data_IF_361655814907
#
_entry.id   IF_361655814907
#
_cell.length_a   1.000
_cell.length_b   1.000
_cell.length_c   1.000
_cell.angle_alpha   90.00
_cell.angle_beta   90.00
_cell.angle_gamma   90.00
#
_symmetry.space_group_name_H-M   'P 1'
#
loop_
_entity.id
_entity.type
_entity.pdbx_description
1 polymer ?
#
# COMPACT_ATOMS: atom_id res chain seq x y z
N UNK A 1 42.46 0.89 41.44
CA UNK A 1 41.44 0.75 41.19
C UNK A 1 41.47 0.55 40.39
N UNK A 2 41.25 -0.24 39.29
CA UNK A 2 40.63 -0.56 37.89
C UNK A 2 39.02 -0.42 37.59
N UNK A 3 38.90 0.62 36.75
CA UNK A 3 36.60 0.90 36.38
C UNK A 3 36.67 -0.37 35.42
N UNK A 4 36.26 -1.11 35.70
CA UNK A 4 35.38 -2.09 34.84
C UNK A 4 34.29 -1.24 34.28
N UNK A 5 34.47 -0.87 33.02
CA UNK A 5 33.57 -0.38 31.55
C UNK A 5 32.82 -1.27 31.19
N UNK A 6 31.52 -1.38 31.73
CA UNK A 6 30.49 -2.66 31.75
C UNK A 6 30.49 -2.47 30.13
N UNK A 7 30.68 -3.43 29.20
CA UNK A 7 30.25 -3.38 28.04
C UNK A 7 28.87 -3.48 27.85
N UNK A 8 28.23 -2.55 26.90
CA UNK A 8 26.71 -2.05 26.57
C UNK A 8 26.24 -3.13 25.96
N UNK A 9 25.24 -3.96 26.07
CA UNK A 9 24.49 -5.19 25.52
C UNK A 9 24.20 -4.68 24.15
N UNK A 10 24.33 -5.38 23.29
CA UNK A 10 23.94 -5.54 22.18
C UNK A 10 22.31 -5.37 22.18
N UNK A 11 21.80 -4.29 21.84
CA UNK A 11 19.97 -4.37 21.46
C UNK A 11 19.95 -5.32 20.61
N UNK A 12 19.57 -6.12 21.06
CA UNK A 12 19.04 -7.44 20.00
C UNK A 12 17.56 -6.92 19.42
N UNK A 13 17.88 -6.77 18.20
CA UNK A 13 17.30 -6.23 16.84
C UNK A 13 16.17 -6.79 16.65
N UNK A 14 14.92 -6.34 17.01
CA UNK A 14 13.16 -7.07 16.91
C UNK A 14 12.76 -7.59 16.36
N UNK A 15 12.18 -8.53 15.92
CA UNK A 15 12.29 -9.31 15.02
C UNK A 15 11.32 -8.72 13.99
N UNK A 16 12.45 -9.05 12.44
CA UNK A 16 11.44 -8.33 11.59
C UNK A 16 9.89 -9.01 10.95
N UNK A 17 9.23 -8.65 11.62
CA UNK A 17 7.73 -9.18 11.14
C UNK A 17 7.20 -9.23 9.90
N UNK A 18 6.47 -10.75 9.28
CA UNK A 18 5.71 -10.29 7.88
C UNK A 18 4.49 -8.95 8.10
N UNK A 19 4.28 -8.44 7.18
CA UNK A 19 2.99 -7.91 7.65
C UNK A 19 2.38 -7.75 6.71
N UNK A 20 1.08 -7.70 6.43
CA UNK A 20 -0.45 -8.07 5.25
C UNK A 20 -0.60 -6.34 5.14
N UNK A 21 -0.29 -6.45 3.58
CA UNK A 21 -0.69 -5.45 2.99
C UNK A 21 -2.37 -5.68 2.39
N UNK A 22 -3.00 -4.99 2.68
CA UNK A 22 -4.70 -5.00 2.24
C UNK A 22 -4.37 -4.66 1.08
N UNK A 23 -5.28 -5.14 -0.17
CA UNK A 23 -5.09 -4.44 -1.51
C UNK A 23 -6.51 -4.35 -1.35
N UNK A 24 -7.06 -2.98 -1.22
CA UNK A 24 -8.82 -2.56 -1.90
C UNK A 24 -8.48 -1.97 -3.18
N UNK A 25 -9.64 -1.56 -3.85
CA UNK A 25 -9.95 -0.16 -5.08
C UNK A 25 -10.54 0.45 -4.76
N UNK A 26 -12.19 0.38 -5.34
CA UNK A 26 -13.43 1.03 -4.95
C UNK A 26 -14.09 0.95 -3.15
N UNK A 27 -14.13 2.11 -2.64
CA UNK A 27 -14.96 1.78 -1.85
C UNK A 27 -16.66 2.57 -1.98
N UNK A 28 -17.28 2.19 -2.19
CA UNK A 28 -18.70 2.31 -2.61
C UNK A 28 -19.39 1.36 -3.40
N UNK A 29 -20.62 1.93 -3.65
CA UNK A 29 -21.75 1.30 -4.63
C UNK A 29 -21.07 0.85 -5.88
N UNK A 30 -21.47 -0.70 -6.77
CA UNK A 30 -20.64 -1.14 -8.03
C UNK A 30 -21.09 -0.36 -9.03
N UNK A 31 -20.12 0.35 -9.65
CA UNK A 31 -21.10 1.64 -10.67
C UNK A 31 -21.48 0.52 -12.10
N UNK A 32 -22.83 0.47 -12.49
CA UNK A 32 -23.32 -0.17 -13.41
C UNK A 32 -22.56 -1.11 -14.51
N UNK A 33 -21.26 0.02 -15.49
CA UNK A 33 -20.52 -0.25 -16.03
C UNK A 33 -19.30 -0.89 -15.54
N UNK A 34 -19.24 -1.26 -14.44
CA UNK A 34 -17.87 -2.29 -13.89
C UNK A 34 -17.38 -3.11 -14.39
N UNK A 35 -16.77 -3.40 -15.22
CA UNK A 35 -15.44 -4.30 -15.85
C UNK A 35 -15.52 -5.42 -14.35
N UNK A 36 -14.99 -4.68 -13.29
CA UNK A 36 -14.34 -5.52 -12.09
C UNK A 36 -15.10 -5.46 -11.15
N UNK A 37 -16.16 -5.90 -10.72
CA UNK A 37 -17.84 -5.17 -9.75
C UNK A 37 -16.54 -6.25 -8.50
N UNK A 38 -16.26 -6.99 -8.26
CA UNK A 38 -15.85 -7.47 -7.48
C UNK A 38 -14.09 -7.10 -6.45
N UNK A 39 -14.03 -5.63 -7.15
CA UNK A 39 -13.38 -4.83 -6.27
C UNK A 39 -13.73 -4.00 -6.00
N UNK A 40 -15.25 -3.68 -5.52
CA UNK A 40 -15.92 -2.53 -5.20
C UNK A 40 -16.58 -3.39 -3.72
N UNK A 41 -15.71 -2.31 -2.31
CA UNK A 41 -16.25 -2.62 -1.00
C UNK A 41 -17.11 -1.69 -0.47
N UNK A 42 -18.36 -2.02 -0.40
CA UNK A 42 -19.62 -0.89 0.00
C UNK A 42 -18.88 -0.03 1.49
N UNK A 43 -18.93 1.01 1.77
CA UNK A 43 -19.00 1.65 2.85
C UNK A 43 -19.06 0.91 3.92
N UNK A 44 -20.38 0.40 4.37
CA UNK A 44 -20.94 -0.15 5.58
C UNK A 44 -19.55 -1.87 5.59
N UNK A 45 -19.28 -2.31 4.67
CA UNK A 45 -18.57 -3.22 5.09
C UNK A 45 -17.49 -2.99 5.08
N UNK A 46 -16.72 -1.97 4.65
CA UNK A 46 -15.35 -1.42 4.54
C UNK A 46 -15.48 -0.92 6.39
N UNK A 47 -16.35 -0.33 6.94
CA UNK A 47 -16.19 0.37 8.46
C UNK A 47 -16.40 -0.79 9.60
N UNK A 48 -17.22 -2.02 8.87
CA UNK A 48 -16.96 -3.52 9.75
C UNK A 48 -15.54 -4.27 9.48
N UNK A 49 -15.36 -4.00 8.29
CA UNK A 49 -13.23 -4.44 8.53
C UNK A 49 -12.76 -3.86 9.15
N UNK A 50 -12.77 -2.84 9.23
CA UNK A 50 -11.57 -1.66 9.88
C UNK A 50 -11.81 -2.20 11.45
N UNK A 51 -12.93 -2.02 12.10
CA UNK A 51 -13.51 -1.98 13.08
C UNK A 51 -13.36 -4.05 14.06
N UNK A 52 -13.30 -4.72 12.69
CA UNK A 52 -13.01 -5.99 13.11
C UNK A 52 -11.30 -6.03 13.29
N UNK A 53 -10.92 -5.28 12.68
CA UNK A 53 -9.08 -5.51 12.83
C UNK A 53 -8.54 -4.90 14.09
N UNK A 54 -9.51 -3.76 14.04
CA UNK A 54 -8.67 -3.23 15.41
C UNK A 54 -9.55 -3.43 16.81
N UNK A 55 -10.54 -4.66 16.71
CA UNK A 55 -11.12 -5.45 17.75
C UNK A 55 -9.71 -6.66 17.76
N UNK A 56 -9.40 -7.23 16.92
CA UNK A 56 -8.51 -8.20 16.74
C UNK A 56 -6.76 -7.80 16.70
N UNK A 57 -6.99 -6.20 17.34
CA UNK A 57 -5.50 -5.87 18.05
C UNK A 57 -4.80 -5.53 16.52
N UNK A 58 -5.25 -5.49 15.59
CA UNK A 58 -4.26 -5.40 14.37
C UNK A 58 -4.25 -3.35 14.24
N UNK A 59 -2.99 -3.22 13.98
CA UNK A 59 -2.70 -1.10 13.32
C UNK A 59 -2.16 -1.02 12.27
N UNK A 60 -2.85 -0.17 11.72
CA UNK A 60 -2.55 0.28 10.33
C UNK A 60 -1.35 0.82 10.72
N UNK A 61 -0.39 1.04 9.43
CA UNK A 61 1.14 1.56 9.18
C UNK A 61 1.09 1.65 7.76
N UNK A 62 2.16 2.88 7.12
CA UNK A 62 2.10 2.77 5.78
C UNK A 62 3.45 2.05 5.59
N UNK A 63 3.74 1.98 4.11
CA UNK A 63 4.60 1.16 3.70
C UNK A 63 6.13 1.74 3.94
N UNK A 64 6.20 3.26 3.97
CA UNK A 64 7.56 3.93 4.48
C UNK A 64 7.36 3.33 6.42
N UNK A 65 6.77 3.16 6.83
CA UNK A 65 7.06 2.48 8.31
C UNK A 65 7.39 1.02 8.02
N UNK A 66 6.69 0.32 7.15
CA UNK A 66 7.40 -0.83 7.54
C UNK A 66 8.79 -1.09 6.53
N UNK A 67 8.99 -0.28 5.40
CA UNK A 67 10.71 -0.53 5.32
C UNK A 67 11.41 0.04 6.07
N UNK A 68 11.22 1.33 7.01
CA UNK A 68 11.96 1.39 8.11
C UNK A 68 12.41 0.31 8.84
N UNK A 69 11.38 -0.27 9.17
CA UNK A 69 11.42 -1.42 10.46
C UNK A 69 12.25 -2.24 9.66
N UNK A 70 11.88 -2.81 8.66
CA UNK A 70 12.86 -3.82 7.77
C UNK A 70 14.76 -3.42 7.58
N UNK A 71 14.91 -2.21 7.58
CA UNK A 71 15.86 -1.76 6.78
C UNK A 71 16.58 -0.83 7.75
N UNK A 72 15.88 -0.14 8.44
CA UNK A 72 16.53 0.95 9.23
C UNK A 72 16.30 1.10 10.77
N UNK A 73 15.75 -0.23 11.17
CA UNK A 73 15.47 -0.59 12.78
C UNK A 73 14.46 0.11 13.20
N UNK A 74 13.72 0.55 12.75
CA UNK A 74 12.08 1.49 13.05
C UNK A 74 11.31 0.18 14.00
N UNK A 75 10.55 0.77 14.89
CA UNK A 75 9.63 0.35 15.70
C UNK A 75 8.22 -0.22 14.41
N UNK A 76 7.80 -1.89 14.48
CA UNK A 76 6.55 -1.69 13.98
C UNK A 76 5.36 -2.34 15.83
N UNK A 77 4.17 -2.06 15.80
CA UNK A 77 3.29 -2.53 16.57
C UNK A 77 3.14 -3.48 16.31
N UNK A 78 2.58 -4.32 17.62
CA UNK A 78 2.70 -5.67 18.22
C UNK A 78 1.98 -6.32 16.50
N UNK A 79 0.71 -5.79 15.68
CA UNK A 79 0.23 -6.76 14.30
C UNK A 79 0.00 -5.38 13.49
N UNK A 80 1.22 -5.29 12.88
CA UNK A 80 1.26 -4.19 11.90
C UNK A 80 0.29 -5.09 10.63
N UNK A 81 -0.63 -3.37 10.39
CA UNK A 81 -1.38 -3.93 8.72
C UNK A 81 -1.41 -2.43 7.93
N UNK A 82 -0.85 -2.94 6.48
CA UNK A 82 -0.76 -2.03 5.38
C UNK A 82 -2.55 -2.00 4.96
N UNK A 83 -3.46 -0.91 4.82
CA UNK A 83 -4.19 -0.96 4.20
C UNK A 83 -3.97 -0.10 2.47
N UNK A 84 -3.83 -0.35 1.73
CA UNK A 84 -3.30 0.09 0.57
C UNK A 84 -4.69 0.03 -0.48
N UNK A 85 -4.59 1.08 -0.98
CA UNK A 85 -5.75 1.66 -2.18
C UNK A 85 -5.46 1.80 -3.87
N UNK A 86 -5.74 0.92 -4.44
CA UNK A 86 -5.11 0.96 -5.87
C UNK A 86 -6.12 2.07 -7.30
N UNK A 87 -5.63 2.91 -7.71
CA UNK A 87 -5.79 3.43 -8.94
C UNK A 87 -6.27 5.17 -8.74
N UNK A 88 -7.29 5.22 -7.42
CA UNK A 88 -7.30 6.76 -7.44
C UNK A 88 -9.19 7.17 -7.54
N UNK A 89 -9.97 6.39 -6.49
CA UNK A 89 -11.25 6.86 -7.13
C UNK A 89 -11.98 7.68 -6.38
N UNK A 90 -13.15 8.16 -6.25
CA UNK A 90 -13.68 8.90 -5.32
C UNK A 90 -14.38 8.41 -3.90
N UNK A 91 -14.56 7.09 -4.06
CA UNK A 91 -14.69 6.63 -3.17
C UNK A 91 -13.67 6.39 -2.11
N UNK A 92 -12.13 6.50 -2.31
CA UNK A 92 -11.68 6.36 -0.91
C UNK A 92 -11.20 7.52 -0.44
N UNK A 93 -11.62 8.77 -1.05
CA UNK A 93 -11.61 10.32 -0.27
C UNK A 93 -12.81 10.24 0.22
N UNK A 94 -14.03 9.97 0.00
CA UNK A 94 -15.76 9.85 0.17
C UNK A 94 -16.27 9.22 1.53
N UNK A 95 -15.67 7.82 1.30
CA UNK A 95 -15.95 7.05 2.25
C UNK A 95 -14.70 5.99 3.18
N UNK A 96 -13.65 5.58 2.65
CA UNK A 96 -12.51 5.06 3.57
C UNK A 96 -11.57 6.58 4.04
N UNK A 97 -11.93 7.72 3.64
CA UNK A 97 -11.12 8.53 4.63
C UNK A 97 -11.81 9.06 5.54
N UNK A 98 -13.09 9.53 6.11
CA UNK A 98 -13.84 9.28 7.21
C UNK A 98 -13.61 8.11 8.01
N UNK A 99 -14.16 6.49 7.46
CA UNK A 99 -13.65 5.81 8.29
C UNK A 99 -12.44 5.71 9.26
N UNK A 100 -11.37 5.63 8.42
CA UNK A 100 -10.06 5.60 8.80
C UNK A 100 -9.70 6.52 9.39
N UNK A 101 -10.08 7.87 9.57
CA UNK A 101 -9.91 9.03 10.03
C UNK A 101 -10.14 8.96 11.48
N UNK A 102 -11.87 7.93 11.76
CA UNK A 102 -12.42 7.56 13.03
C UNK A 102 -11.72 6.85 13.39
N UNK A 103 -10.94 6.06 12.73
CA UNK A 103 -10.08 4.89 13.43
C UNK A 103 -8.82 5.71 13.85
N UNK A 104 -8.22 6.90 13.70
CA UNK A 104 -6.95 6.73 13.66
C UNK A 104 -6.12 6.17 12.89
N UNK A 105 -6.19 5.50 11.46
CA UNK A 105 -5.67 4.72 11.05
C UNK A 105 -5.13 6.10 9.63
N UNK A 106 -3.72 5.37 9.47
CA UNK A 106 -3.27 5.93 8.09
C UNK A 106 -2.99 4.38 7.11
N UNK A 107 -2.98 5.11 6.01
CA UNK A 107 -3.46 4.12 4.64
C UNK A 107 -2.23 4.33 3.30
N UNK A 108 -2.23 4.01 2.61
CA UNK A 108 -1.34 4.01 1.63
C UNK A 108 -1.91 3.96 -0.10
N UNK A 109 -2.22 5.17 -0.37
CA UNK A 109 -2.95 4.93 -2.03
C UNK A 109 -1.73 4.99 -3.07
N UNK A 110 -2.17 4.20 -3.94
CA UNK A 110 -1.21 4.06 -5.13
C UNK A 110 -1.89 4.67 -6.44
N UNK A 111 -1.57 5.88 -6.61
CA UNK A 111 -2.36 6.52 -7.42
C UNK A 111 -1.73 6.25 -8.94
N UNK A 112 -2.57 5.73 -9.76
CA UNK A 112 -2.69 6.01 -10.99
C UNK A 112 -2.69 7.52 -11.02
N UNK A 113 -1.53 8.56 -12.16
CA UNK A 113 -2.01 9.78 -12.13
C UNK A 113 -3.17 10.24 -12.96
N UNK A 114 -3.42 9.05 -14.20
CA UNK A 114 -4.28 9.50 -15.53
C UNK A 114 -5.37 9.58 -14.25
N UNK A 115 -5.92 8.71 -13.00
CA UNK A 115 -7.38 8.99 -12.14
C UNK A 115 -7.07 9.98 -11.37
N UNK A 116 -6.47 11.46 -11.30
CA UNK A 116 -6.02 12.00 -10.28
C UNK A 116 -7.39 12.86 -10.78
N UNK A 117 -8.32 13.58 -11.79
CA UNK A 117 -9.52 14.23 -11.68
C UNK A 117 -10.53 13.14 -11.13
N UNK A 118 -10.52 12.08 -10.98
CA UNK A 118 -11.85 10.84 -10.67
C UNK A 118 -11.32 10.76 -9.12
N UNK A 119 -10.29 10.75 -7.90
CA UNK A 119 -10.49 10.89 -7.09
C UNK A 119 -10.47 12.52 -6.61
N UNK A 120 -11.06 13.39 -7.48
CA UNK A 120 -11.55 14.92 -6.75
C UNK A 120 -10.50 15.21 -6.74
N UNK A 121 -9.21 15.30 -7.96
CA UNK A 121 -8.50 16.09 -8.33
C UNK A 121 -7.04 16.40 -7.31
N UNK A 122 -5.70 17.24 -6.86
CA UNK A 122 -5.07 17.38 -6.28
C UNK A 122 -5.31 17.65 -5.09
N UNK A 123 -6.77 18.43 -4.88
CA UNK A 123 -7.22 19.00 -3.50
C UNK A 123 -7.25 17.56 -2.92
N UNK A 124 -8.26 17.16 -3.31
CA UNK A 124 -8.72 16.27 -2.62
C UNK A 124 -7.41 15.35 -2.09
N UNK A 125 -6.54 14.72 -2.69
CA UNK A 125 -5.16 13.81 -2.23
C UNK A 125 -4.60 14.57 -1.37
N UNK A 126 -4.12 15.70 -1.60
CA UNK A 126 -3.81 16.78 -0.55
C UNK A 126 -4.29 16.41 0.96
N UNK A 127 -5.91 16.16 1.02
CA UNK A 127 -6.74 15.63 2.26
C UNK A 127 -6.43 14.77 2.87
N UNK A 128 -6.08 13.52 1.78
CA UNK A 128 -5.79 12.56 2.43
C UNK A 128 -4.08 12.72 2.83
N UNK A 129 -3.55 13.44 2.32
CA UNK A 129 -1.87 13.69 2.97
C UNK A 129 -2.01 14.25 4.28
N UNK A 130 -2.72 15.69 4.60
CA UNK A 130 -2.86 15.98 5.79
C UNK A 130 -3.42 14.91 6.87
N UNK A 131 -4.50 13.77 6.34
CA UNK A 131 -4.93 12.77 7.44
C UNK A 131 -3.65 11.10 7.38
N UNK A 132 -2.70 11.96 6.78
CA UNK A 132 -1.72 10.31 7.60
C UNK A 132 -1.53 9.69 6.48
N UNK A 133 -2.16 9.69 5.30
CA UNK A 133 -2.14 8.75 3.66
C UNK A 133 -0.39 9.08 3.14
N UNK A 134 -0.15 7.35 2.81
CA UNK A 134 0.91 7.58 1.98
C UNK A 134 0.42 7.78 0.77
N UNK A 135 1.32 8.36 -0.23
CA UNK A 135 0.70 8.39 -2.06
C UNK A 135 1.99 7.57 -2.59
N UNK A 136 2.14 6.84 -2.96
CA UNK A 136 2.82 5.65 -3.91
C UNK A 136 2.26 5.85 -5.57
N UNK A 137 2.68 5.26 -5.85
CA UNK A 137 2.71 5.21 -7.52
C UNK A 137 2.39 3.69 -8.02
N UNK A 138 0.91 3.75 -8.87
CA UNK A 138 0.25 3.14 -9.99
C UNK A 138 0.55 3.35 -11.19
N UNK A 139 1.47 3.71 -11.79
CA UNK A 139 2.24 4.45 -12.88
C UNK A 139 1.28 5.50 -13.63
N UNK A 140 1.91 5.92 -14.80
CA UNK A 140 1.03 7.29 -15.38
C UNK A 140 -0.67 6.92 -15.63
N UNK A 141 -0.61 5.78 -16.43
CA UNK A 141 -2.01 5.64 -17.07
C UNK A 141 -2.42 4.29 -16.87
N UNK A 142 -1.96 3.08 -15.94
CA UNK A 142 -2.41 1.76 -16.07
C UNK A 142 -2.53 0.93 -17.23
N UNK A 143 -1.28 1.10 -17.86
CA UNK A 143 -1.22 0.11 -18.97
C UNK A 143 -0.65 -1.41 -18.69
N UNK A 144 -0.44 -2.24 -19.21
CA UNK A 144 0.23 -3.44 -18.88
C UNK A 144 1.98 -2.73 -19.36
N UNK A 145 2.75 -3.23 -18.43
CA UNK A 145 4.16 -2.28 -18.19
C UNK A 145 4.53 -3.56 -19.38
N UNK A 146 4.22 -5.10 -19.22
CA UNK A 146 5.24 -5.81 -19.89
C UNK A 146 4.91 -5.80 -21.10
N UNK A 147 4.01 -4.90 -21.79
CA UNK A 147 3.77 -4.97 -23.22
C UNK A 147 4.64 -3.72 -23.78
N UNK A 148 5.01 -2.92 -23.15
CA UNK A 148 5.57 -1.48 -23.25
C UNK A 148 7.04 -1.67 -23.88
N UNK A 149 7.50 -0.92 -25.35
CA UNK A 149 8.27 -0.24 -25.43
C UNK A 149 9.58 0.43 -24.37
N UNK A 150 10.57 -0.29 -24.06
CA UNK A 150 11.74 0.25 -22.72
C UNK A 150 11.35 1.90 -22.64
N UNK A 151 11.63 2.97 -23.56
CA UNK A 151 11.11 4.44 -23.53
C UNK A 151 9.68 4.70 -23.35
N UNK A 152 8.90 3.60 -22.90
CA UNK A 152 7.49 4.21 -23.09
C UNK A 152 7.36 3.64 -21.18
N UNK A 153 7.88 2.44 -21.04
CA UNK A 153 8.11 1.68 -19.94
C UNK A 153 8.70 2.67 -18.71
N UNK A 154 9.82 3.18 -19.64
CA UNK A 154 10.42 4.42 -18.35
C UNK A 154 9.49 5.59 -18.12
N UNK A 155 8.63 6.23 -19.18
CA UNK A 155 8.08 7.28 -18.69
C UNK A 155 6.97 7.07 -17.97
N UNK A 156 6.52 5.74 -17.97
CA UNK A 156 5.52 5.19 -17.39
C UNK A 156 5.72 5.41 -15.54
N UNK A 157 6.98 4.60 -15.05
CA UNK A 157 7.22 4.65 -14.13
C UNK A 157 7.96 5.99 -13.64
N UNK A 158 9.19 6.76 -14.16
CA UNK A 158 9.40 7.90 -13.71
C UNK A 158 8.59 9.07 -13.79
N UNK A 159 7.84 9.06 -14.93
CA UNK A 159 6.59 10.40 -15.09
C UNK A 159 5.82 10.42 -13.67
N UNK A 160 4.87 9.14 -13.38
CA UNK A 160 3.79 8.73 -12.45
C UNK A 160 5.22 9.48 -11.03
N UNK A 161 6.15 8.89 -10.63
CA UNK A 161 7.12 9.06 -9.69
C UNK A 161 7.74 10.97 -9.40
N UNK A 162 7.91 11.31 -10.37
CA UNK A 162 8.14 12.69 -11.11
C UNK A 162 7.04 13.75 -10.54
N UNK A 163 5.54 13.51 -11.14
CA UNK A 163 4.47 13.97 -10.64
C UNK A 163 4.00 13.85 -9.27
N UNK A 164 3.74 13.21 -8.76
CA UNK A 164 3.27 12.56 -7.53
C UNK A 164 4.25 13.45 -6.12
N UNK A 165 5.38 13.63 -6.74
CA UNK A 165 6.60 13.89 -5.55
C UNK A 165 6.48 15.07 -5.81
N UNK A 166 6.24 16.21 -6.90
CA UNK A 166 6.24 17.71 -7.31
C UNK A 166 4.99 18.15 -6.59
N UNK A 167 3.84 17.41 -6.84
CA UNK A 167 2.53 18.37 -5.82
C UNK A 167 2.18 17.49 -5.12
N UNK A 168 2.75 16.51 -4.02
CA UNK A 168 2.04 15.99 -2.73
C UNK A 168 3.79 15.92 -2.04
N UNK A 169 4.89 15.90 -2.43
CA UNK A 169 6.24 15.93 -1.60
C UNK A 169 7.26 15.35 -2.21
N UNK A 170 8.77 15.08 -1.47
CA UNK A 170 9.61 14.27 -2.10
C UNK A 170 9.19 12.90 -1.17
N UNK A 171 8.77 13.08 0.06
CA UNK A 171 8.32 11.92 0.63
C UNK A 171 7.81 10.84 0.51
N UNK A 172 6.58 11.26 -1.03
CA UNK A 172 5.54 10.29 -1.51
C UNK A 172 6.29 9.56 -2.71
N UNK A 173 5.69 8.29 -3.34
CA UNK A 173 6.04 7.61 -4.42
C UNK A 173 7.52 6.97 -4.68
N UNK A 174 7.81 6.27 -3.29
CA UNK A 174 9.00 5.50 -2.54
C UNK A 174 8.75 4.04 -3.02
N UNK A 175 7.44 3.89 -3.51
CA UNK A 175 6.99 2.45 -4.05
C UNK A 175 5.88 2.36 -4.73
N UNK A 176 5.97 0.92 -5.53
CA UNK A 176 5.07 1.14 -6.66
C UNK A 176 4.05 0.30 -6.30
N UNK A 177 3.03 0.26 -7.00
CA UNK A 177 2.02 -1.49 -7.36
C UNK A 177 2.11 -1.10 -8.95
N UNK A 178 2.29 -2.71 -8.94
CA UNK A 178 2.14 -3.22 -10.56
C UNK A 178 0.22 -3.43 -11.24
N UNK A 179 0.60 -2.38 -12.26
CA UNK A 179 -1.03 -2.00 -12.83
C UNK A 179 -1.27 -3.73 -13.23
N UNK A 180 -2.48 -4.24 -12.65
CA UNK A 180 -2.93 -5.35 -13.18
C UNK A 180 -2.12 -6.26 -12.08
N UNK A 181 -1.29 -6.26 -11.48
CA UNK A 181 -0.56 -7.27 -11.18
C UNK A 181 0.63 -7.91 -12.08
N UNK A 182 0.64 -7.06 -13.43
CA UNK A 182 1.56 -7.54 -14.53
C UNK A 182 3.05 -7.04 -14.06
N UNK A 183 4.24 -8.53 -14.34
CA UNK A 183 4.82 -7.46 -14.12
C UNK A 183 6.07 -9.01 -14.54
N UNK A 184 7.20 -8.83 -15.09
CA UNK A 184 8.35 -9.73 -15.05
C UNK A 184 9.53 -9.14 -15.16
N UNK A 185 10.86 -9.89 -15.23
CA UNK A 185 12.06 -9.03 -14.79
C UNK A 185 12.25 -7.97 -15.44
N UNK A 186 11.94 -8.02 -16.64
CA UNK A 186 12.37 -6.38 -17.21
C UNK A 186 11.48 -5.35 -16.55
N UNK A 187 10.37 -4.97 -16.41
CA UNK A 187 10.26 -4.56 -15.53
C UNK A 187 10.34 -4.20 -14.35
N UNK A 188 10.25 -5.33 -13.62
CA UNK A 188 10.96 -5.29 -12.41
C UNK A 188 12.15 -4.82 -12.40
N UNK A 189 13.22 -4.65 -12.89
CA UNK A 189 14.74 -4.00 -13.27
C UNK A 189 14.64 -2.24 -13.29
N UNK A 190 13.45 -2.10 -14.71
CA UNK A 190 13.17 -0.76 -14.99
C UNK A 190 11.96 0.15 -13.68
N UNK A 191 11.37 -0.57 -12.53
CA UNK A 191 10.83 -0.27 -11.36
C UNK A 191 11.97 0.40 -10.73
N UNK A 192 13.29 -0.44 -9.97
CA UNK A 192 14.35 -0.73 -9.14
C UNK A 192 14.78 0.80 -10.02
N UNK A 193 15.24 0.73 -11.32
CA UNK A 193 16.17 1.99 -11.83
C UNK A 193 15.48 3.33 -11.90
N UNK A 194 14.15 3.02 -11.60
CA UNK A 194 13.08 4.38 -11.61
C UNK A 194 13.27 5.17 -10.14
N UNK A 195 14.08 4.01 -8.96
CA UNK A 195 14.54 5.03 -8.26
C UNK A 195 12.97 4.13 -6.89
N UNK A 196 12.70 3.43 -7.19
CA UNK A 196 11.54 3.09 -6.14
C UNK A 196 12.30 1.94 -5.32
N UNK A 197 12.09 1.95 -4.07
CA UNK A 197 12.53 1.37 -2.56
C UNK A 197 11.92 -0.36 -2.46
N UNK A 198 10.32 -0.72 -3.16
CA UNK A 198 10.03 -1.86 -3.12
C UNK A 198 8.79 -1.32 -4.45
N UNK A 199 8.03 -2.91 -4.27
CA UNK A 199 6.72 -3.13 -5.63
C UNK A 199 6.60 -4.20 -4.89
N UNK A 200 4.47 -3.86 -5.44
CA UNK A 200 3.51 -4.79 -4.71
C UNK A 200 2.66 -5.76 -5.99
N UNK A 201 2.35 -6.59 -5.42
CA UNK A 201 2.25 -7.43 -6.49
C UNK A 201 0.63 -7.87 -6.34
N UNK A 202 0.17 -8.49 -6.91
CA UNK A 202 -1.31 -9.16 -6.93
C UNK A 202 -1.32 -10.63 -5.94
N UNK A 203 0.06 -11.38 -6.10
CA UNK A 203 0.09 -12.06 -5.47
C UNK A 203 -0.11 -12.57 -3.89
N UNK A 204 -0.54 -13.23 -3.55
CA UNK A 204 -1.26 -13.52 -2.50
C UNK A 204 -0.32 -13.94 -1.14
N UNK A 205 -0.54 -12.86 0.11
CA UNK A 205 0.76 -13.58 0.96
C UNK A 205 0.81 -12.27 1.92
N UNK A 206 1.74 -12.60 2.86
CA UNK A 206 2.16 -11.57 3.96
C UNK A 206 3.64 -11.07 3.20
N UNK A 207 3.57 -9.46 2.94
CA UNK A 207 4.88 -9.70 2.82
C UNK A 207 5.97 -9.42 3.55
N UNK A 208 7.33 -9.98 3.52
CA UNK A 208 8.40 -10.43 5.02
C UNK A 208 9.83 -9.76 3.78
N UNK A 209 10.18 -9.66 5.63
CA UNK A 209 11.57 -8.75 5.40
C UNK A 209 12.48 -9.48 4.19
N UNK A 210 12.57 -10.43 3.78
CA UNK A 210 13.14 -12.01 3.41
C UNK A 210 12.33 -12.01 1.87
N UNK A 211 11.66 -11.17 1.41
CA UNK A 211 11.09 -11.05 0.04
C UNK A 211 11.88 -10.04 -0.69
N UNK A 212 11.92 -10.57 -2.18
CA UNK A 212 12.03 -9.45 -2.78
C UNK A 212 11.80 -8.43 -2.61
N UNK A 213 12.19 -7.38 -2.90
CA UNK A 213 11.44 -6.12 -2.46
C UNK A 213 10.64 -5.71 -3.47
N UNK A 214 11.07 -5.73 -4.75
CA UNK A 214 10.41 -5.53 -5.96
C UNK A 214 9.07 -6.61 -6.50
N UNK A 215 8.92 -7.66 -5.10
CA UNK A 215 7.87 -8.36 -5.70
C UNK A 215 6.85 -8.75 -4.22
N UNK A 216 6.62 -8.05 -3.65
CA UNK A 216 5.83 -7.61 -2.29
C UNK A 216 4.56 -8.39 -2.47
N UNK A 217 4.11 -9.38 -1.71
CA UNK A 217 2.80 -9.60 -2.22
C UNK A 217 1.68 -8.95 -1.23
N UNK A 218 0.56 -9.27 -1.10
CA UNK A 218 -0.85 -8.31 -0.66
C UNK A 218 -1.82 -9.55 -0.93
N UNK A 219 -2.73 -9.51 0.34
CA UNK A 219 -3.95 -9.78 0.48
C UNK A 219 -5.21 -9.08 0.13
N UNK A 220 -5.76 -9.40 -1.35
CA UNK A 220 -6.53 -9.24 -1.48
C UNK A 220 -7.88 -8.83 -1.36
N UNK A 221 -8.83 -8.08 -1.35
CA UNK A 221 -10.19 -7.82 -0.14
C UNK A 221 -11.12 -7.63 -1.55
N UNK A 222 -12.07 -8.13 -1.34
CA UNK A 222 -12.85 -8.10 -2.51
C UNK A 222 -14.23 -7.69 -1.70
N UNK A 223 -14.99 -7.11 -3.24
CA UNK A 223 -16.31 -6.37 -2.55
C UNK A 223 -17.36 -7.41 -1.88
N UNK A 224 -17.63 -8.69 -1.87
CA UNK A 224 -18.15 -9.39 -0.94
C UNK A 224 -17.76 -10.38 0.31
N UNK A 225 -16.31 -9.60 0.24
CA UNK A 225 -15.50 -10.22 1.43
C UNK A 225 -16.15 -9.47 2.87
N UNK A 226 -16.63 -10.21 3.44
CA UNK A 226 -17.16 -9.88 4.83
C UNK A 226 -16.34 -9.55 5.88
N UNK A 227 -16.21 -8.82 7.38
CA UNK A 227 -15.25 -8.97 8.39
C UNK A 227 -14.67 -10.25 8.77
N UNK A 228 -15.74 -11.36 8.78
CA UNK A 228 -14.84 -12.62 9.36
C UNK A 228 -14.25 -13.62 8.30
N UNK A 229 -14.62 -13.17 6.87
CA UNK A 229 -14.18 -13.57 6.07
C UNK A 229 -12.24 -13.08 5.28
N UNK A 230 -12.26 -11.69 6.04
CA UNK A 230 -11.29 -10.93 6.05
C UNK A 230 -9.97 -11.49 7.18
N UNK A 231 -10.88 -11.93 8.58
CA UNK A 231 -10.49 -12.37 9.45
C UNK A 231 -9.41 -13.70 9.10
N UNK A 232 -10.56 -14.66 8.65
CA UNK A 232 -10.46 -15.95 9.01
C UNK A 232 -9.01 -15.40 6.97
N UNK A 233 -9.04 -14.92 6.77
CA UNK A 233 -8.04 -15.17 5.59
C UNK A 233 -6.40 -14.69 5.62
N UNK A 234 -6.56 -13.42 6.59
CA UNK A 234 -5.29 -12.72 6.97
C UNK A 234 -4.71 -14.25 8.41
N UNK A 235 -5.59 -14.83 8.68
CA UNK A 235 -4.77 -16.34 9.45
C UNK A 235 -4.28 -17.44 8.56
N UNK A 236 -4.82 -18.15 7.62
CA UNK A 236 -4.91 -18.85 6.98
C UNK A 236 -3.19 -18.52 6.14
N UNK A 237 -2.99 -17.12 5.46
CA UNK A 237 -2.11 -16.61 5.31
C UNK A 237 -1.12 -16.05 5.92
N UNK A 238 -1.10 -16.18 7.12
CA UNK A 238 0.46 -15.32 8.26
C UNK A 238 1.04 -17.04 8.43
N UNK A 239 2.35 -16.52 7.75
CA UNK A 239 3.73 -17.83 7.94
C UNK A 239 3.75 -17.63 9.04
#
# INVERSE_FOLDING_TARGET
PAVRVASVSSTARAPRKAVPILMYHGIGDVPADARLPALFVSPPRFASQVNALQRAGYHAVTMQQVWNAWHHGGGLPRRPVVLSFDDGSEGQVRHALPILRSAGWPAVLNLTWRFLPEIGGAGAVRGLVRAGWEIDSHSLNHPDLTQLPAAELRRELTGSRTRIRRTFGARHARFFAYPSGRYDAGVKRAVRAAGYLAATTVERGFAKPTSDPHALARVQVDGDMDATALLRRLRELRP
#
